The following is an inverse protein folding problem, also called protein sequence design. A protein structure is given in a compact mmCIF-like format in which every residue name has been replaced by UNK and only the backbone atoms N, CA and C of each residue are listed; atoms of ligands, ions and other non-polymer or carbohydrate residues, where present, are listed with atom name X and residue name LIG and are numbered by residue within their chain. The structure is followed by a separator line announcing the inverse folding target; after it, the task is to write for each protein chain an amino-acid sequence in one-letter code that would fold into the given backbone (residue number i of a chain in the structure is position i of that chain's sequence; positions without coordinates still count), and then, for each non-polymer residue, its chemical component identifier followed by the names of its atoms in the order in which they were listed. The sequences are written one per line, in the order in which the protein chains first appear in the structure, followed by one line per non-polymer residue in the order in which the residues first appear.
data_IF_451732734725
#
_entry.id   IF_451732734725
#
_cell.length_a   1.000
_cell.length_b   1.000
_cell.length_c   1.000
_cell.angle_alpha   90.00
_cell.angle_beta   90.00
_cell.angle_gamma   90.00
#
_symmetry.space_group_name_H-M   'P 1'
#
loop_
_entity.id
_entity.type
_entity.pdbx_description
1 polymer ?
#
# COMPACT_ATOMS: atom_id res chain seq x y z
N UNK A 1 -11.42 30.77 -22.57
CA UNK A 1 -12.44 29.47 -22.63
C UNK A 1 -12.58 29.56 -21.32
N UNK A 2 -13.79 29.17 -21.20
CA UNK A 2 -14.26 29.10 -19.30
C UNK A 2 -14.09 28.08 -19.21
N UNK A 3 -13.31 27.45 -18.29
CA UNK A 3 -12.95 26.87 -17.02
C UNK A 3 -14.85 26.27 -17.07
N UNK A 4 -15.29 24.84 -17.47
CA UNK A 4 -16.15 24.21 -17.16
C UNK A 4 -16.09 24.18 -15.87
N UNK A 5 -17.49 24.69 -15.25
CA UNK A 5 -18.24 24.36 -14.06
C UNK A 5 -18.54 22.62 -13.43
N UNK A 6 -17.51 22.29 -12.56
CA UNK A 6 -17.27 20.84 -12.23
C UNK A 6 -18.81 20.52 -12.09
N UNK A 7 -19.59 21.22 -11.38
CA UNK A 7 -21.31 21.21 -11.24
C UNK A 7 -21.82 19.81 -12.30
N UNK A 8 -21.41 20.16 -13.29
CA UNK A 8 -21.99 19.46 -14.52
C UNK A 8 -21.70 18.04 -14.41
N UNK A 9 -20.80 17.50 -13.75
CA UNK A 9 -20.17 16.17 -13.49
C UNK A 9 -20.74 15.80 -12.56
N UNK A 10 -21.62 16.37 -11.57
CA UNK A 10 -22.47 16.21 -10.75
C UNK A 10 -23.46 16.13 -10.77
N UNK A 11 -24.11 15.85 -11.96
CA UNK A 11 -25.56 15.73 -12.47
C UNK A 11 -25.93 14.42 -12.27
N UNK A 12 -27.03 14.03 -11.94
CA UNK A 12 -27.93 12.75 -11.65
C UNK A 12 -27.84 11.84 -12.81
N UNK A 13 -28.21 12.63 -13.85
CA UNK A 13 -28.00 11.78 -15.44
C UNK A 13 -26.88 11.61 -15.81
N UNK A 14 -25.72 12.40 -15.23
CA UNK A 14 -24.34 12.33 -16.09
C UNK A 14 -23.56 11.17 -14.84
N UNK A 15 -23.87 11.36 -13.78
CA UNK A 15 -23.69 10.03 -12.75
C UNK A 15 -24.47 8.37 -13.44
N UNK A 16 -25.14 8.71 -13.49
CA UNK A 16 -26.28 7.47 -14.01
C UNK A 16 -25.44 6.72 -15.23
N UNK A 17 -25.06 7.80 -15.76
CA UNK A 17 -24.14 7.63 -17.49
C UNK A 17 -23.06 6.72 -17.16
N UNK A 18 -22.08 7.72 -15.81
CA UNK A 18 -20.79 6.77 -15.75
C UNK A 18 -21.24 5.78 -15.23
N UNK A 19 -21.65 5.77 -14.13
CA UNK A 19 -22.43 3.98 -14.16
C UNK A 19 -22.40 2.81 -15.12
N UNK A 20 -23.40 3.28 -16.13
CA UNK A 20 -23.76 2.72 -17.16
C UNK A 20 -22.73 2.16 -18.09
N UNK A 21 -21.74 3.18 -18.03
CA UNK A 21 -20.61 2.92 -19.19
C UNK A 21 -19.62 2.25 -18.45
N UNK A 22 -19.15 2.18 -17.32
CA UNK A 22 -18.31 1.36 -16.34
C UNK A 22 -18.52 0.04 -16.49
N UNK A 23 -20.22 -0.38 -16.16
CA UNK A 23 -20.84 -1.76 -16.00
C UNK A 23 -20.63 -2.48 -17.80
N UNK A 24 -20.85 -1.74 -18.61
CA UNK A 24 -20.30 -1.90 -19.94
C UNK A 24 -19.15 -2.50 -20.48
N UNK A 25 -18.06 -1.66 -19.83
CA UNK A 25 -16.57 -2.11 -20.33
C UNK A 25 -16.42 -3.27 -19.09
N UNK A 26 -17.32 -3.50 -17.90
CA UNK A 26 -17.01 -4.42 -17.62
C UNK A 26 -17.31 -5.45 -18.01
N UNK A 27 -18.71 -5.87 -18.47
CA UNK A 27 -19.38 -6.48 -19.02
C UNK A 27 -18.49 -6.94 -20.75
N UNK A 28 -17.72 -6.11 -21.18
CA UNK A 28 -16.86 -6.44 -22.34
C UNK A 28 -15.40 -6.77 -21.76
N UNK A 29 -15.02 -6.81 -20.61
CA UNK A 29 -13.58 -7.62 -20.25
C UNK A 29 -12.86 -5.91 -20.57
N UNK A 30 -13.23 -5.04 -20.94
CA UNK A 30 -12.11 -4.08 -21.05
C UNK A 30 -11.84 -3.27 -19.78
N UNK A 31 -11.42 -3.86 -18.89
CA UNK A 31 -10.71 -3.83 -17.50
C UNK A 31 -9.97 -2.49 -17.58
N UNK A 32 -9.04 -2.24 -18.69
CA UNK A 32 -7.93 -1.25 -18.82
C UNK A 32 -8.28 0.47 -18.76
N UNK A 33 -9.17 -0.04 -19.86
CA UNK A 33 -9.97 1.31 -20.87
C UNK A 33 -11.01 1.50 -19.39
N UNK A 34 -11.53 0.82 -18.71
CA UNK A 34 -12.73 1.52 -17.34
C UNK A 34 -11.00 1.94 -15.84
N UNK A 35 -10.49 0.96 -15.72
CA UNK A 35 -9.65 1.81 -15.01
C UNK A 35 -8.88 3.18 -15.39
N UNK A 36 -8.73 3.26 -16.54
CA UNK A 36 -7.99 4.75 -17.26
C UNK A 36 -9.49 5.64 -17.37
N UNK A 37 -10.32 5.11 -17.93
CA UNK A 37 -11.87 6.14 -17.90
C UNK A 37 -11.56 6.85 -16.13
N UNK A 38 -12.10 5.59 -15.09
CA UNK A 38 -12.33 6.56 -13.78
C UNK A 38 -10.95 7.21 -13.16
N UNK A 39 -9.96 6.89 -13.29
CA UNK A 39 -8.57 7.99 -12.85
C UNK A 39 -9.11 9.13 -14.21
N UNK A 40 -9.03 9.08 -15.11
CA UNK A 40 -9.96 10.80 -15.66
C UNK A 40 -10.75 11.47 -14.82
N UNK A 41 -11.90 10.30 -14.48
CA UNK A 41 -12.94 10.87 -14.33
C UNK A 41 -12.84 11.40 -12.65
N UNK A 42 -12.33 10.74 -11.80
CA UNK A 42 -12.05 10.90 -10.38
C UNK A 42 -10.85 12.62 -10.44
N UNK A 43 -9.93 12.58 -11.13
CA UNK A 43 -9.08 13.68 -11.64
C UNK A 43 -9.78 14.97 -11.60
N UNK A 44 -11.21 14.77 -12.42
CA UNK A 44 -11.76 15.75 -13.21
C UNK A 44 -12.56 16.29 -12.04
N UNK A 45 -13.11 15.42 -11.18
CA UNK A 45 -13.88 15.22 -10.00
C UNK A 45 -12.67 16.09 -8.45
N UNK A 46 -11.69 15.96 -8.64
CA UNK A 46 -10.61 16.16 -7.58
C UNK A 46 -11.26 15.09 -6.80
N UNK A 47 -11.45 13.82 -6.43
CA UNK A 47 -12.18 12.75 -6.15
C UNK A 47 -10.60 12.01 -5.57
N UNK A 48 -10.47 12.15 -4.32
CA UNK A 48 -9.61 11.15 -3.95
C UNK A 48 -9.90 9.90 -3.24
N UNK A 49 -9.97 8.70 -3.74
CA UNK A 49 -9.45 7.35 -3.15
C UNK A 49 -9.11 7.22 -1.66
N UNK A 50 -10.13 6.75 -1.04
CA UNK A 50 -9.44 6.03 0.23
C UNK A 50 -8.17 4.87 0.13
N UNK A 51 -7.01 5.06 1.28
CA UNK A 51 -6.27 3.83 0.80
C UNK A 51 -7.09 2.27 1.19
N UNK A 52 -7.50 1.66 0.09
CA UNK A 52 -7.23 0.39 0.54
C UNK A 52 -7.15 -0.26 1.77
N UNK A 53 -5.82 -0.51 1.70
CA UNK A 53 -4.87 -0.74 2.63
C UNK A 53 -4.32 -0.18 3.96
N UNK A 54 -4.25 -0.33 4.57
CA UNK A 54 -3.48 0.66 5.75
C UNK A 54 -2.24 -0.01 6.39
N UNK A 55 -1.18 -0.41 6.55
CA UNK A 55 -0.12 -0.75 8.21
C UNK A 55 -0.29 -0.31 9.36
N UNK A 56 -0.77 -0.80 10.20
CA UNK A 56 -1.19 -0.38 11.60
C UNK A 56 0.57 -0.66 12.47
N UNK A 57 0.92 0.02 13.60
CA UNK A 57 1.90 -0.63 14.49
C UNK A 57 1.00 -1.43 15.58
N UNK A 58 1.57 -2.65 15.45
CA UNK A 58 1.23 -3.46 16.51
C UNK A 58 1.36 -3.01 18.36
N UNK A 59 2.30 -2.03 19.10
CA UNK A 59 2.38 -1.42 20.04
C UNK A 59 1.60 -0.13 19.94
N UNK A 60 1.03 0.67 19.29
CA UNK A 60 0.64 1.98 19.35
C UNK A 60 -0.78 1.56 18.39
N UNK A 61 -1.12 1.17 17.50
CA UNK A 61 -2.71 1.03 16.64
C UNK A 61 -2.43 2.34 15.71
N UNK A 62 -1.45 3.33 16.00
CA UNK A 62 -1.27 4.43 15.29
C UNK A 62 -0.75 3.52 13.79
N UNK A 63 -1.12 3.91 12.08
CA UNK A 63 -0.65 4.27 11.01
C UNK A 63 0.69 4.61 10.95
N UNK A 64 1.67 3.39 10.37
CA UNK A 64 3.02 3.48 10.12
C UNK A 64 3.37 4.14 8.68
N UNK A 65 1.58 4.00 7.52
CA UNK A 65 1.87 4.26 6.35
C UNK A 65 1.65 6.09 6.57
N UNK A 66 2.67 7.41 6.53
CA UNK A 66 2.39 8.23 5.91
C UNK A 66 3.36 9.44 6.34
N UNK A 67 4.39 8.93 4.78
CA UNK A 67 5.23 9.84 4.17
C UNK A 67 4.65 11.66 4.56
N UNK A 68 3.68 11.73 5.02
CA UNK A 68 3.10 13.04 5.96
C UNK A 68 3.38 13.15 7.24
N UNK A 69 3.98 12.54 7.80
CA UNK A 69 4.73 13.09 9.23
C UNK A 69 6.26 12.53 8.93
N UNK A 70 6.92 12.54 7.91
CA UNK A 70 8.52 12.85 7.57
C UNK A 70 8.32 14.30 7.08
N UNK A 71 7.61 14.77 6.52
CA UNK A 71 7.27 15.95 6.24
C UNK A 71 6.74 17.27 6.99
N UNK A 72 5.82 16.53 8.28
CA UNK A 72 5.42 17.54 8.82
C UNK A 72 6.57 18.12 9.76
N UNK A 73 7.40 17.43 10.76
CA UNK A 73 8.69 17.55 11.40
C UNK A 73 9.71 18.31 10.87
N UNK A 74 9.56 18.94 10.30
CA UNK A 74 10.32 20.85 9.87
C UNK A 74 11.34 21.03 11.20
N UNK A 75 11.38 19.83 12.25
CA UNK A 75 12.63 20.39 13.10
C UNK A 75 14.05 20.77 12.19
N UNK A 76 14.14 22.16 12.11
CA UNK A 76 15.66 22.74 11.86
C UNK A 76 16.47 21.66 12.01
N UNK A 77 17.30 21.02 11.13
CA UNK A 77 18.46 20.36 10.91
C UNK A 77 19.03 21.26 9.94
N UNK A 78 20.12 22.19 10.30
CA UNK A 78 21.22 22.58 9.79
C UNK A 78 22.13 21.71 8.80
N UNK A 79 22.62 21.84 7.65
CA UNK A 79 23.80 21.52 7.27
C UNK A 79 24.02 20.14 6.99
N UNK A 80 24.16 19.29 5.92
CA UNK A 80 24.80 18.85 5.48
C UNK A 80 24.25 17.73 4.14
N UNK A 81 24.65 17.48 3.45
CA UNK A 81 24.50 16.47 2.37
C UNK A 81 23.88 15.30 2.25
N UNK A 82 23.53 14.63 1.43
CA UNK A 82 22.97 13.17 0.80
C UNK A 82 21.69 13.02 1.51
N UNK A 83 21.08 12.83 0.69
CA UNK A 83 19.81 12.27 0.90
C UNK A 83 19.69 10.75 1.20
N UNK A 84 19.59 10.16 2.38
CA UNK A 84 19.69 8.98 2.81
C UNK A 84 18.22 8.65 3.00
N UNK A 85 18.25 7.31 2.32
CA UNK A 85 16.73 7.12 2.25
C UNK A 85 16.85 5.91 3.15
N UNK A 86 16.39 6.54 4.04
CA UNK A 86 15.97 5.79 5.65
C UNK A 86 14.86 4.83 5.17
N UNK A 87 15.15 3.69 5.11
CA UNK A 87 14.12 2.47 5.67
C UNK A 87 13.13 2.55 6.72
N UNK A 88 12.13 2.49 6.91
CA UNK A 88 11.70 2.98 8.22
C UNK A 88 12.16 1.59 9.48
N UNK A 89 12.86 1.46 9.90
CA UNK A 89 12.96 0.62 10.99
C UNK A 89 12.04 0.73 12.32
N UNK A 90 11.57 1.86 12.42
CA UNK A 90 11.16 2.02 13.83
C UNK A 90 9.44 2.60 13.43
N UNK A 91 8.38 2.48 14.40
CA UNK A 91 7.41 3.01 14.07
C UNK A 91 7.60 4.86 14.42
N UNK A 92 7.03 5.39 13.54
CA UNK A 92 7.02 7.09 13.37
C UNK A 92 6.21 7.72 15.03
N UNK A 93 5.20 7.20 15.76
CA UNK A 93 4.40 7.42 16.69
C UNK A 93 4.94 7.16 18.48
N UNK A 94 5.68 5.59 17.84
CA UNK A 94 5.78 5.21 19.66
C UNK A 94 7.41 4.51 19.33
N UNK A 95 8.26 4.85 18.62
CA UNK A 95 9.85 4.68 18.36
C UNK A 95 9.92 2.77 18.36
N UNK A 96 9.26 2.26 18.57
CA UNK A 96 9.06 0.84 18.36
C UNK A 96 9.51 0.30 17.20
N UNK A 97 9.88 -1.08 17.38
CA UNK A 97 10.61 -1.94 15.89
C UNK A 97 9.83 -2.02 15.71
N UNK A 98 9.57 -1.94 13.73
CA UNK A 98 8.31 -2.44 12.96
C UNK A 98 8.57 -3.82 12.42
N UNK A 99 7.79 -4.80 12.09
CA UNK A 99 7.76 -6.03 12.11
C UNK A 99 8.65 -6.19 11.10
N UNK A 100 9.86 -7.37 10.97
CA UNK A 100 11.07 -8.20 10.44
C UNK A 100 10.49 -9.20 10.08
N UNK A 101 10.86 -9.27 8.41
CA UNK A 101 10.78 -10.57 7.58
C UNK A 101 11.01 -12.06 8.94
N UNK A 102 10.48 -12.86 8.43
CA UNK A 102 10.60 -14.14 9.72
C UNK A 102 11.73 -15.08 8.96
N UNK A 103 11.74 -14.69 8.20
CA UNK A 103 13.06 -15.82 7.96
C UNK A 103 14.82 -14.75 7.85
N UNK A 104 14.60 -13.82 7.34
CA UNK A 104 16.02 -13.53 7.24
C UNK A 104 16.17 -12.01 8.10
N UNK A 105 15.27 -12.23 9.38
CA UNK A 105 14.95 -10.85 10.31
C UNK A 105 15.40 -9.62 10.11
N UNK A 106 15.50 -9.25 8.64
CA UNK A 106 15.88 -7.58 8.60
C UNK A 106 14.03 -6.72 8.31
N UNK A 107 14.10 -5.89 8.59
CA UNK A 107 12.73 -4.83 8.45
C UNK A 107 11.87 -4.65 7.17
N UNK A 108 10.50 -5.22 7.40
CA UNK A 108 9.44 -5.32 6.39
C UNK A 108 9.40 -3.98 5.35
N UNK A 109 9.39 -3.35 4.12
CA UNK A 109 9.67 -2.42 3.55
C UNK A 109 9.73 -2.33 2.41
N UNK A 110 9.46 -1.85 1.66
CA UNK A 110 9.96 -1.66 0.18
C UNK A 110 10.46 -0.17 0.22
N UNK A 111 11.35 0.36 -0.32
CA UNK A 111 11.88 1.40 -1.03
C UNK A 111 10.66 2.01 -1.78
N UNK A 112 9.98 3.38 -2.17
CA UNK A 112 9.19 3.37 -2.79
C UNK A 112 9.77 3.44 -4.28
N UNK A 113 10.89 3.64 -4.64
CA UNK A 113 11.34 3.20 -5.94
C UNK A 113 11.94 1.65 -6.22
N UNK A 114 11.99 0.86 -5.48
CA UNK A 114 11.89 -0.64 -5.60
C UNK A 114 10.54 -1.60 -6.12
N UNK A 115 10.26 -1.21 -7.12
CA UNK A 115 9.09 -2.08 -7.97
C UNK A 115 9.40 -3.94 -7.66
N UNK A 116 10.11 -4.28 -7.27
CA UNK A 116 10.91 -5.57 -7.14
C UNK A 116 9.86 -6.09 -6.15
N UNK A 117 9.10 -7.02 -6.76
CA UNK A 117 8.04 -7.74 -6.16
C UNK A 117 8.87 -8.91 -4.80
N UNK A 118 9.92 -9.09 -5.67
CA UNK A 118 10.68 -9.76 -3.98
C UNK A 118 10.92 -9.07 -2.88
N UNK A 119 11.34 -7.94 -2.85
CA UNK A 119 11.10 -6.78 -1.48
C UNK A 119 9.64 -6.71 -1.02
N UNK A 120 8.74 -7.20 -1.97
CA UNK A 120 7.29 -6.72 -1.04
C UNK A 120 7.24 -7.71 0.16
N UNK A 121 6.37 -7.00 1.04
CA UNK A 121 5.53 -7.58 2.55
C UNK A 121 4.61 -8.31 2.25
N UNK A 122 4.71 -9.99 2.32
CA UNK A 122 3.91 -10.98 2.67
C UNK A 122 3.64 -11.65 3.47
N UNK A 123 2.00 -12.00 3.96
CA UNK A 123 1.58 -12.41 5.25
C UNK A 123 0.54 -13.49 5.24
N UNK A 124 0.74 -14.13 6.08
CA UNK A 124 -0.23 -15.13 6.30
C UNK A 124 -1.59 -14.30 7.36
N UNK A 125 -2.45 -14.31 6.30
CA UNK A 125 -4.04 -14.30 6.65
C UNK A 125 -4.52 -14.60 7.92
N UNK A 126 -3.53 -16.06 8.24
CA UNK A 126 -4.53 -16.69 9.86
C UNK A 126 -3.46 -16.29 10.85
N UNK A 127 -2.10 -16.71 10.62
CA UNK A 127 -1.02 -16.05 11.96
C UNK A 127 -0.33 -15.04 11.79
N UNK A 128 -1.14 -14.10 10.78
CA UNK A 128 -0.34 -12.58 10.95
C UNK A 128 1.11 -12.74 10.66
N UNK A 129 1.80 -13.46 10.73
CA UNK A 129 3.39 -13.65 10.67
C UNK A 129 3.57 -13.63 8.90
N UNK A 130 4.36 -12.70 8.85
CA UNK A 130 5.26 -12.26 7.03
C UNK A 130 6.57 -12.36 6.80
N UNK A 131 6.64 -11.46 5.83
CA UNK A 131 8.38 -11.90 5.65
C UNK A 131 8.36 -11.28 4.12
N UNK A 132 9.99 -11.08 3.16
CA UNK A 132 9.49 -10.55 1.99
C UNK A 132 9.25 -11.95 1.23
N UNK A 133 8.65 -11.24 0.44
CA UNK A 133 7.96 -12.03 -0.54
C UNK A 133 9.03 -13.32 -1.08
N UNK A 134 9.85 -13.23 -1.39
CA UNK A 134 10.86 -14.15 -2.03
C UNK A 134 11.04 -15.11 -1.01
N UNK A 135 11.77 -14.53 0.37
CA UNK A 135 12.08 -15.45 1.14
C UNK A 135 11.07 -16.61 1.48
N UNK A 136 9.62 -16.05 1.80
CA UNK A 136 8.18 -16.97 2.20
C UNK A 136 8.00 -17.77 1.09
N UNK A 137 8.16 -17.51 -0.70
CA UNK A 137 7.87 -18.18 -1.56
C UNK A 137 9.12 -19.70 -1.72
N UNK A 138 9.96 -19.19 -1.21
CA UNK A 138 11.24 -19.90 -1.28
C UNK A 138 11.10 -20.89 -0.23
N UNK A 139 10.64 -20.59 0.92
CA UNK A 139 10.49 -21.21 2.18
C UNK A 139 9.15 -22.51 1.96
N UNK A 140 8.39 -21.63 1.56
CA UNK A 140 6.91 -22.80 0.91
C UNK A 140 7.12 -23.85 0.12
N UNK A 141 8.52 -23.60 -0.93
CA UNK A 141 8.65 -24.61 -2.22
C UNK A 141 8.85 -26.15 -1.45
N UNK A 142 9.51 -26.07 -0.24
CA UNK A 142 9.81 -27.38 0.38
C UNK A 142 8.74 -27.31 1.75
N UNK A 143 8.35 -26.14 2.45
CA UNK A 143 7.74 -26.25 3.79
C UNK A 143 6.11 -25.99 3.47
N UNK A 144 5.33 -26.32 4.61
CA UNK A 144 4.20 -25.83 4.53
C UNK A 144 3.59 -25.71 5.91
N UNK A 145 4.42 -25.43 6.93
CA UNK A 145 4.13 -24.87 8.57
C UNK A 145 4.95 -23.44 8.41
N UNK A 146 4.48 -22.82 9.17
CA UNK A 146 4.80 -21.53 9.30
C UNK A 146 6.37 -20.99 9.80
N UNK A 147 7.18 -20.37 9.00
CA UNK A 147 8.92 -20.39 9.57
C UNK A 147 9.06 -19.53 11.39
N UNK A 148 8.28 -18.78 11.32
CA UNK A 148 8.19 -18.39 13.18
C UNK A 148 8.20 -19.68 14.10
N UNK A 149 8.98 -19.71 14.69
CA UNK A 149 9.28 -20.91 16.28
C UNK A 149 7.68 -20.64 16.66
N UNK A 150 7.63 -21.94 17.07
CA UNK A 150 6.00 -22.11 18.25
C UNK A 150 5.08 -22.00 17.24
N UNK A 151 4.92 -21.68 16.14
CA UNK A 151 3.84 -21.19 15.09
C UNK A 151 2.95 -22.29 14.04
N UNK A 152 2.15 -23.14 14.80
CA UNK A 152 2.17 -24.26 13.99
C UNK A 152 0.49 -24.43 13.21
N UNK A 153 0.83 -23.09 12.77
CA UNK A 153 0.28 -22.43 11.42
C UNK A 153 0.25 -23.30 10.06
N UNK A 154 -0.42 -23.93 9.36
CA UNK A 154 -0.32 -24.52 8.12
C UNK A 154 -0.29 -23.17 6.86
N UNK A 155 0.60 -22.76 6.62
CA UNK A 155 0.43 -21.41 6.03
C UNK A 155 0.64 -21.79 4.39
N UNK A 156 -0.29 -20.83 3.60
CA UNK A 156 -0.27 -20.80 2.17
C UNK A 156 0.07 -19.48 1.56
N UNK A 157 1.15 -19.67 0.89
CA UNK A 157 1.50 -18.19 0.60
C UNK A 157 0.75 -17.81 -0.96
#
# INVERSE_FOLDING_TARGET
MHTGDKSFLSQPNILHWKESYTELLNKWKLYFERSDFEKAWNKATDSNPDSQIYVACNYCGKHVSNAKFLASRGTRFMGGSLAMQSSITSCPSCRKPLPRCSICLTHLGARPEETNFQNWLSWCMSCKHGGHAQHLLDWFEEHHECPVADCKCICNV
#
